data_IF_964525661164
#
_entry.id   IF_964525661164
#
_cell.length_a   1.000
_cell.length_b   1.000
_cell.length_c   1.000
_cell.angle_alpha   90.00
_cell.angle_beta   90.00
_cell.angle_gamma   90.00
#
_symmetry.space_group_name_H-M   'P 1'
#
loop_
_entity.id
_entity.type
_entity.pdbx_description
1 polymer ?
#
# COMPACT_ATOMS: atom_id res chain seq x y z
N UNK A 1 4.59 -10.71 13.11
CA UNK A 1 5.36 -9.69 11.68
C UNK A 1 4.39 -8.24 12.17
N UNK A 2 4.97 -7.12 13.44
CA UNK A 2 4.66 -5.98 13.05
C UNK A 2 5.17 -5.17 12.17
N UNK A 3 4.35 -4.42 11.13
CA UNK A 3 4.58 -2.87 10.47
C UNK A 3 5.35 -3.32 8.97
N UNK A 4 4.87 -4.76 8.70
CA UNK A 4 5.16 -5.61 7.27
C UNK A 4 4.32 -5.06 6.02
N UNK A 5 3.16 -4.88 6.45
CA UNK A 5 1.60 -5.02 5.55
C UNK A 5 0.88 -4.13 5.95
N UNK A 6 -0.30 -3.71 4.97
CA UNK A 6 -1.16 -2.61 5.57
C UNK A 6 -2.02 -3.56 6.50
N UNK A 7 -2.76 -2.00 7.52
CA UNK A 7 -3.68 -2.78 8.26
C UNK A 7 -4.94 -2.66 7.08
N UNK A 8 -5.63 -4.00 8.31
CA UNK A 8 -7.46 -3.93 7.96
C UNK A 8 -7.72 -2.49 7.21
N UNK A 9 -7.58 -1.39 8.42
CA UNK A 9 -8.47 -0.09 8.15
C UNK A 9 -7.75 0.33 6.45
N UNK A 10 -6.30 0.28 6.30
CA UNK A 10 -5.95 0.91 5.12
C UNK A 10 -6.33 -0.03 4.53
N UNK A 11 -6.21 -1.28 3.82
CA UNK A 11 -7.11 -2.33 3.20
C UNK A 11 -8.69 -1.60 2.93
N UNK A 12 -9.52 -1.37 3.84
CA UNK A 12 -10.52 -1.38 3.42
C UNK A 12 -10.85 0.03 2.56
N UNK A 13 -9.58 1.06 2.87
CA UNK A 13 -9.68 2.50 1.91
C UNK A 13 -9.35 2.12 0.65
N UNK A 14 -8.33 1.66 0.60
CA UNK A 14 -8.16 1.02 -0.81
C UNK A 14 -8.98 0.13 -1.53
N UNK A 15 -9.97 -0.60 -1.09
CA UNK A 15 -10.99 -1.07 -1.84
C UNK A 15 -12.22 -0.05 -2.37
N UNK A 16 -12.53 0.90 -1.03
CA UNK A 16 -13.35 1.83 -1.41
C UNK A 16 -12.77 3.09 -2.75
N UNK A 17 -11.47 3.28 -2.56
CA UNK A 17 -11.03 3.77 -4.24
C UNK A 17 -10.89 2.50 -5.10
N UNK A 18 -11.03 1.58 -4.91
CA UNK A 18 -11.65 0.62 -6.38
C UNK A 18 -10.01 -0.07 -6.54
N UNK A 19 -8.86 -0.06 -5.93
CA UNK A 19 -7.85 -0.92 -6.28
C UNK A 19 -8.28 -2.10 -5.83
N UNK A 20 -7.84 -3.38 -6.96
CA UNK A 20 -7.97 -4.63 -6.61
C UNK A 20 -6.91 -4.92 -5.97
N UNK A 21 -7.55 -5.65 -5.02
CA UNK A 21 -6.61 -6.92 -3.69
C UNK A 21 -6.36 -8.04 -3.80
N UNK A 22 -7.18 -8.36 -5.22
CA UNK A 22 -7.30 -10.05 -5.23
C UNK A 22 -5.69 -10.51 -5.55
N UNK A 23 -4.53 -9.87 -6.13
CA UNK A 23 -3.60 -9.78 -6.03
C UNK A 23 -2.67 -9.69 -5.06
N UNK A 24 -3.04 -9.40 -3.93
CA UNK A 24 -2.25 -9.01 -2.98
C UNK A 24 -1.27 -10.01 -2.29
N UNK A 25 -0.21 -10.46 -1.71
CA UNK A 25 0.44 -11.36 -1.28
C UNK A 25 -0.06 -12.53 0.23
N UNK A 26 -0.47 -11.05 1.10
CA UNK A 26 -0.88 -11.46 2.36
C UNK A 26 -2.28 -11.46 2.89
N UNK A 27 -2.91 -11.95 3.77
CA UNK A 27 -3.92 -11.92 4.50
C UNK A 27 -4.07 -11.59 6.07
N UNK A 28 -4.83 -11.49 6.48
CA UNK A 28 -5.21 -11.26 7.84
C UNK A 28 -6.11 -12.34 7.77
N UNK A 29 -6.08 -13.47 8.92
CA UNK A 29 -7.14 -14.60 9.07
C UNK A 29 -6.98 -14.14 10.96
N UNK A 30 -8.74 -14.80 11.42
CA UNK A 30 -9.21 -14.67 12.29
C UNK A 30 -8.86 -15.41 13.12
N UNK A 31 -7.95 -15.20 14.46
CA UNK A 31 -8.00 -16.14 15.40
C UNK A 31 -8.81 -17.07 15.46
N UNK A 32 -9.03 -18.12 15.65
CA UNK A 32 -10.09 -19.21 16.16
C UNK A 32 -9.86 -19.87 17.43
N UNK A 33 -8.49 -19.82 17.89
CA UNK A 33 -8.30 -20.61 19.25
C UNK A 33 -8.39 -19.24 20.28
N UNK A 34 -9.15 -19.64 21.24
CA UNK A 34 -10.36 -18.77 22.24
C UNK A 34 -9.28 -17.57 23.03
N UNK A 35 -8.29 -17.31 23.01
CA UNK A 35 -7.66 -16.49 23.62
C UNK A 35 -7.78 -14.86 22.84
N UNK A 36 -8.83 -14.37 23.58
CA UNK A 36 -9.54 -13.28 23.86
C UNK A 36 -8.20 -12.40 23.88
N UNK A 37 -6.85 -12.17 24.27
CA UNK A 37 -5.88 -11.98 25.38
C UNK A 37 -5.47 -11.66 24.09
N UNK A 38 -4.94 -12.19 23.10
CA UNK A 38 -3.70 -11.64 22.69
C UNK A 38 -4.01 -11.26 20.44
N UNK A 39 -4.87 -10.30 20.17
CA UNK A 39 -4.67 -9.96 18.31
C UNK A 39 -5.73 -11.01 17.77
N UNK A 40 -7.01 -10.34 17.71
CA UNK A 40 -8.13 -11.23 16.86
C UNK A 40 -7.64 -11.41 15.64
N UNK A 41 -6.51 -11.34 15.08
CA UNK A 41 -5.81 -11.56 13.71
C UNK A 41 -4.77 -12.00 13.84
N UNK A 42 -4.15 -12.88 13.04
CA UNK A 42 -3.05 -13.32 12.64
C UNK A 42 -2.66 -12.60 11.36
N UNK A 43 -1.44 -13.11 10.89
CA UNK A 43 -1.08 -13.16 9.22
C UNK A 43 -0.60 -14.25 8.95
N UNK A 44 -1.61 -13.87 7.65
CA UNK A 44 -0.64 -15.68 6.96
C UNK A 44 -0.16 -15.17 5.13
N UNK A 45 0.02 -15.64 4.64
CA UNK A 45 0.57 -16.04 3.26
C UNK A 45 -1.08 -16.20 2.47
N UNK A 46 -0.71 -15.35 1.36
CA UNK A 46 -2.27 -15.35 0.64
C UNK A 46 -2.86 -16.48 -0.35
N UNK A 47 -3.01 -17.63 -0.27
CA UNK A 47 -2.84 -18.62 -0.74
C UNK A 47 -4.29 -19.73 -0.47
N UNK A 48 -4.73 -20.98 -1.05
CA UNK A 48 -5.79 -21.63 -0.63
C UNK A 48 -5.97 -22.18 1.22
N UNK A 49 -4.95 -22.19 1.48
CA UNK A 49 -5.05 -22.86 2.80
C UNK A 49 -5.53 -21.54 4.03
N UNK A 50 -5.01 -20.12 3.38
CA UNK A 50 -6.07 -19.01 4.35
C UNK A 50 -7.28 -19.20 4.63
N UNK A 51 -7.89 -19.51 3.47
CA UNK A 51 -9.67 -19.88 3.25
C UNK A 51 -10.10 -20.68 4.15
N UNK A 52 -9.15 -22.24 4.03
CA UNK A 52 -9.35 -23.05 5.09
C UNK A 52 -9.50 -22.56 6.37
N UNK A 53 -8.66 -21.56 7.64
CA UNK A 53 -8.25 -21.54 8.41
C UNK A 53 -9.57 -20.26 8.66
N UNK A 54 -9.34 -19.14 7.99
CA UNK A 54 -10.28 -18.42 8.22
C UNK A 54 -11.99 -18.43 8.09
N UNK A 55 -12.17 -19.52 8.13
CA UNK A 55 -13.33 -20.05 7.77
C UNK A 55 -14.29 -19.12 6.02
N UNK A 56 -13.45 -19.31 5.27
CA UNK A 56 -13.34 -18.84 4.30
C UNK A 56 -13.54 -17.05 3.94
N UNK A 57 -13.24 -16.42 5.41
CA UNK A 57 -12.89 -14.76 5.13
C UNK A 57 -11.81 -14.46 5.60
N UNK A 58 -10.85 -14.46 4.86
CA UNK A 58 -9.75 -14.13 4.52
C UNK A 58 -9.42 -12.61 4.73
N UNK A 59 -8.99 -11.89 4.80
CA UNK A 59 -8.66 -10.10 4.36
C UNK A 59 -7.28 -9.85 3.67
N UNK A 60 -7.86 -9.68 2.35
CA UNK A 60 -6.10 -9.33 1.90
C UNK A 60 -5.72 -7.84 2.31
N UNK A 61 -4.31 -8.66 2.25
CA UNK A 61 -3.42 -7.30 2.97
C UNK A 61 -2.29 -7.10 1.81
N UNK A 62 -1.53 -5.83 1.62
CA UNK A 62 -0.42 -5.60 0.56
C UNK A 62 1.12 -5.61 1.52
N UNK A 63 1.76 -6.03 1.21
CA UNK A 63 3.25 -5.59 1.56
C UNK A 63 3.72 -5.01 0.68
N UNK A 64 5.20 -4.20 1.41
CA UNK A 64 5.53 -3.05 0.61
C UNK A 64 6.06 -3.48 -0.88
N UNK A 65 6.19 -5.12 -1.10
CA UNK A 65 6.04 -5.48 -2.28
C UNK A 65 5.35 -5.19 -2.94
N UNK A 66 3.88 -5.63 -2.69
CA UNK A 66 2.65 -5.51 -3.33
C UNK A 66 2.51 -3.93 -3.77
N UNK A 67 2.66 -3.13 -3.17
CA UNK A 67 2.53 -1.76 -3.31
C UNK A 67 3.26 -1.01 -4.08
N UNK A 68 4.65 -1.89 -4.35
CA UNK A 68 5.91 -0.82 -5.10
C UNK A 68 5.38 -1.50 -6.70
N UNK A 69 4.60 -2.30 -6.63
CA UNK A 69 4.42 -3.23 -8.32
C UNK A 69 3.20 -2.75 -8.88
N UNK A 70 2.05 -2.42 -7.71
CA UNK A 70 1.37 -1.26 -8.00
C UNK A 70 1.56 -0.07 -8.30
N UNK A 71 2.64 0.86 -7.61
CA UNK A 71 2.97 2.03 -8.03
C UNK A 71 3.60 2.36 -9.31
N UNK A 72 3.28 3.55 -10.04
CA UNK A 72 4.08 4.09 -10.97
C UNK A 72 5.31 3.89 -11.05
N UNK A 73 6.24 3.21 -11.75
CA UNK A 73 7.80 3.33 -11.93
C UNK A 73 7.91 4.90 -12.03
N UNK A 74 7.60 5.56 -12.87
CA UNK A 74 7.66 6.51 -13.54
C UNK A 74 6.69 6.94 -14.16
N UNK A 75 6.58 8.65 -13.76
CA UNK A 75 5.44 9.03 -13.96
C UNK A 75 5.55 10.60 -14.93
N UNK A 76 5.06 11.61 -15.63
CA UNK A 76 4.80 12.49 -16.64
C UNK A 76 4.09 13.75 -16.15
N UNK A 77 5.19 14.64 -15.30
CA UNK A 77 4.69 15.45 -15.02
C UNK A 77 4.42 16.48 -15.69
N UNK A 78 3.33 16.73 -15.85
CA UNK A 78 2.83 18.13 -16.46
C UNK A 78 2.75 19.36 -16.19
N UNK A 79 3.28 20.11 -15.12
CA UNK A 79 4.06 21.06 -14.45
C UNK A 79 5.21 21.46 -14.90
N UNK A 80 6.41 20.64 -14.73
CA UNK A 80 7.34 20.62 -15.79
C UNK A 80 7.88 20.10 -16.76
N UNK A 81 6.99 19.41 -17.36
CA UNK A 81 6.96 18.41 -18.35
C UNK A 81 8.45 18.08 -18.96
N UNK A 82 8.22 16.75 -17.32
CA UNK A 82 9.14 16.12 -17.87
C UNK A 82 8.85 14.45 -17.06
N UNK A 83 9.52 13.59 -17.26
CA UNK A 83 9.54 12.49 -16.61
C UNK A 83 10.00 12.59 -15.01
N UNK A 84 9.43 11.68 -14.08
CA UNK A 84 9.98 11.80 -12.83
C UNK A 84 9.98 10.36 -12.11
N UNK A 85 10.69 9.77 -11.49
CA UNK A 85 11.02 8.29 -11.09
C UNK A 85 10.77 8.11 -9.48
N UNK A 86 10.11 7.09 -9.34
CA UNK A 86 9.62 6.67 -8.02
C UNK A 86 10.90 6.57 -7.71
N UNK A 87 10.75 7.67 -6.02
CA UNK A 87 12.10 7.51 -5.38
C UNK A 87 12.22 7.30 -3.67
N UNK A 88 13.03 6.68 -3.19
CA UNK A 88 12.85 6.66 -1.46
C UNK A 88 13.80 6.43 -0.75
N UNK A 89 13.87 7.55 -0.15
CA UNK A 89 14.78 8.13 0.90
C UNK A 89 14.46 7.86 2.14
N UNK A 90 15.32 7.38 3.23
CA UNK A 90 15.52 7.37 4.16
C UNK A 90 16.75 8.54 5.01
N UNK A 91 16.23 9.42 5.79
CA UNK A 91 16.15 10.49 6.35
C UNK A 91 16.28 10.06 7.89
N UNK A 92 17.08 10.21 8.92
CA UNK A 92 17.34 10.01 10.53
C UNK A 92 16.27 8.89 10.77
N UNK A 93 15.10 9.10 10.92
CA UNK A 93 14.25 7.97 11.29
C UNK A 93 13.37 8.03 10.99
N UNK A 94 12.87 8.41 9.52
CA UNK A 94 12.04 8.82 8.48
C UNK A 94 11.99 8.49 7.42
N UNK A 95 11.38 7.57 6.53
CA UNK A 95 11.45 7.38 5.24
C UNK A 95 10.44 8.33 4.57
N UNK A 96 11.10 8.85 3.56
CA UNK A 96 9.83 9.62 2.14
C UNK A 96 10.26 8.54 0.83
N UNK A 97 8.70 8.37 0.38
CA UNK A 97 8.77 8.28 -0.99
C UNK A 97 8.25 9.20 -1.45
N UNK A 98 8.29 9.76 -3.18
CA UNK A 98 8.11 10.97 -4.10
C UNK A 98 8.38 10.41 -5.33
N UNK A 99 8.47 11.18 -6.40
CA UNK A 99 8.73 11.18 -7.77
C UNK A 99 9.57 12.53 -8.21
N UNK A 100 10.65 12.20 -8.55
CA UNK A 100 12.01 13.16 -8.84
C UNK A 100 12.01 13.30 -10.57
N UNK A 101 12.11 14.43 -10.67
CA UNK A 101 12.94 14.68 -12.37
C UNK A 101 14.40 15.30 -11.87
N UNK A 102 14.80 14.29 -12.16
CA UNK A 102 16.33 14.50 -12.51
C UNK A 102 16.99 13.78 -10.64
N UNK A 103 18.18 14.63 -10.63
CA UNK A 103 18.19 13.98 -9.39
C UNK A 103 17.96 14.73 -8.38
N UNK A 104 17.12 15.87 -7.98
CA UNK A 104 16.91 17.26 -7.43
C UNK A 104 15.61 17.97 -7.27
N UNK A 105 14.86 17.48 -8.42
CA UNK A 105 13.61 18.34 -8.09
C UNK A 105 12.14 17.40 -8.08
N UNK A 106 11.45 17.41 -7.08
CA UNK A 106 10.07 17.08 -6.90
C UNK A 106 9.29 17.31 -7.92
N UNK A 107 8.45 16.25 -8.17
CA UNK A 107 7.10 16.77 -8.84
C UNK A 107 5.91 17.07 -8.07
N UNK A 108 5.70 18.55 -8.55
CA UNK A 108 4.85 19.09 -6.74
C UNK A 108 5.87 18.72 -5.53
N UNK A 109 5.27 19.82 -4.52
CA UNK A 109 5.88 19.44 -3.39
C UNK A 109 5.37 18.24 -2.68
N UNK A 110 5.73 17.21 -3.43
CA UNK A 110 4.83 16.32 -2.13
C UNK A 110 6.03 14.99 -1.79
N UNK A 111 6.38 14.84 -0.93
CA UNK A 111 7.46 13.63 0.13
C UNK A 111 6.43 13.28 1.01
N UNK A 112 5.97 11.67 0.81
CA UNK A 112 5.48 11.21 2.11
C UNK A 112 6.53 10.65 3.06
N UNK A 113 6.37 11.62 4.06
CA UNK A 113 6.89 11.46 5.15
C UNK A 113 6.63 10.86 6.44
N UNK A 114 6.61 9.10 6.56
CA UNK A 114 6.40 8.40 8.05
C UNK A 114 7.54 7.85 8.52
N UNK A 115 7.21 7.05 9.94
CA UNK A 115 7.82 5.98 10.71
C UNK A 115 8.36 5.48 10.25
N UNK A 116 7.48 4.60 9.01
CA UNK A 116 7.89 3.35 8.40
C UNK A 116 7.79 3.68 7.01
N UNK A 117 8.11 2.61 6.56
CA UNK A 117 8.19 2.08 4.67
C UNK A 117 6.72 1.90 4.42
N UNK A 118 6.32 1.02 5.02
CA UNK A 118 4.75 0.44 4.71
C UNK A 118 3.92 1.40 4.25
N UNK A 119 3.50 2.69 5.64
CA UNK A 119 2.86 3.60 5.56
C UNK A 119 3.26 4.64 4.94
N UNK A 120 4.72 5.07 4.36
CA UNK A 120 5.22 5.93 3.59
C UNK A 120 4.64 5.44 2.07
N UNK A 121 5.02 4.50 1.52
CA UNK A 121 4.51 3.57 0.49
C UNK A 121 2.61 3.60 -0.01
N UNK A 122 2.03 3.57 1.43
CA UNK A 122 0.33 3.55 1.57
C UNK A 122 0.10 5.00 1.13
N UNK A 123 0.52 6.10 1.63
CA UNK A 123 0.32 7.51 1.51
C UNK A 123 0.68 7.55 -0.15
N UNK A 124 2.04 7.05 -0.79
CA UNK A 124 2.29 7.41 -2.19
C UNK A 124 1.33 7.25 -2.80
N UNK A 125 0.59 5.96 -2.83
CA UNK A 125 -0.24 4.96 -3.32
C UNK A 125 -1.64 5.57 -3.36
N UNK A 126 -2.03 5.96 -2.08
CA UNK A 126 -3.15 7.50 -2.73
C UNK A 126 -2.83 8.22 -3.03
N UNK A 127 -1.62 9.31 -3.09
CA UNK A 127 -1.42 10.23 -3.74
C UNK A 127 -1.39 10.06 -4.95
N UNK A 128 -0.44 8.95 -5.46
CA UNK A 128 -1.09 8.49 -7.17
C UNK A 128 -2.31 7.95 -7.80
N UNK A 129 -3.44 7.91 -7.00
CA UNK A 129 -4.75 7.46 -7.29
C UNK A 129 -5.61 9.48 -7.40
N UNK A 130 -5.28 10.05 -6.40
CA UNK A 130 -5.84 11.56 -6.32
C UNK A 130 -5.43 11.93 -7.15
N UNK A 131 -3.92 11.99 -7.78
CA UNK A 131 -3.47 12.68 -8.96
C UNK A 131 -3.70 11.84 -10.46
N UNK A 132 -4.33 11.06 -9.90
CA UNK A 132 -5.08 10.28 -11.32
C UNK A 132 -3.66 9.72 -12.48
N UNK A 133 -2.59 9.31 -11.34
CA UNK A 133 -1.52 8.54 -11.88
C UNK A 133 -1.36 7.26 -12.10
N UNK A 134 -3.07 6.66 -10.79
CA UNK A 134 -3.13 5.22 -10.91
C UNK A 134 -4.80 5.24 -11.21
N UNK A 135 -4.77 4.27 -12.26
CA UNK A 135 -6.60 4.28 -12.04
C UNK A 135 -7.37 3.19 -10.95
N UNK A 136 -7.95 3.82 -10.05
CA UNK A 136 -8.67 3.14 -9.55
C UNK A 136 -9.92 3.04 -10.39
N UNK A 137 -10.42 1.31 -10.13
CA UNK A 137 -11.98 1.10 -10.78
C UNK A 137 -12.81 1.86 -10.47
N UNK A 138 -13.60 2.81 -11.70
CA UNK A 138 -14.72 3.92 -10.54
C UNK A 138 -15.77 2.51 -9.63
N UNK A 139 -15.85 3.47 -8.65
CA UNK A 139 -17.14 2.41 -8.00
C UNK A 139 -18.62 2.18 -9.08
N UNK A 140 -19.04 0.68 -8.91
CA UNK A 140 -19.85 0.25 -9.42
C UNK A 140 -20.86 0.91 -8.93
N UNK A 141 -22.04 1.96 -9.69
CA UNK A 141 -23.51 2.16 -8.96
C UNK A 141 -24.52 1.58 -8.73
#
# INVERSE_FOLDING_TARGET
MKNQVLSIEQMKSLIQLGIDTSKASMCWIKNTDGDETENKYMLSVHNEWCYEMSCLSPIPTFTLQDILSILPRKIHDKITNRNAHLNIEYAENKVGISYLVGAYVMVGDFRTINDNIINAAYSMLIWAIDHNYLKAIPPVD
#
